data_IF_508764465934
#
_entry.id   IF_508764465934
#
_cell.length_a   1.000
_cell.length_b   1.000
_cell.length_c   1.000
_cell.angle_alpha   90.00
_cell.angle_beta   90.00
_cell.angle_gamma   90.00
#
_symmetry.space_group_name_H-M   'P 1'
#
loop_
_entity.id
_entity.type
_entity.pdbx_description
1 polymer ?
#
# COMPACT_ATOMS: atom_id res chain seq x y z
N UNK A 1 59.91 7.24 -7.36
CA UNK A 1 59.20 8.54 -8.16
C UNK A 1 57.93 8.01 -7.25
N UNK A 2 57.55 9.59 -6.33
CA UNK A 2 56.31 9.61 -5.99
C UNK A 2 54.98 10.12 -7.06
N UNK A 3 53.94 9.84 -6.88
CA UNK A 3 52.94 9.71 -7.73
C UNK A 3 52.07 10.96 -6.77
N UNK A 4 52.17 12.53 -7.03
CA UNK A 4 51.23 13.62 -6.74
C UNK A 4 49.86 13.32 -7.05
N UNK A 5 48.63 13.46 -6.19
CA UNK A 5 47.33 13.23 -6.53
C UNK A 5 47.03 14.12 -5.83
N UNK A 6 46.04 13.99 -6.50
CA UNK A 6 44.91 15.42 -5.78
C UNK A 6 43.92 14.94 -4.84
N UNK A 7 44.09 15.35 -3.39
CA UNK A 7 43.79 14.80 -1.98
C UNK A 7 42.30 15.43 -2.33
N UNK A 8 42.00 16.66 -2.79
CA UNK A 8 40.31 16.91 -3.21
C UNK A 8 39.89 15.99 -3.64
N UNK A 9 39.79 15.67 -4.82
CA UNK A 9 39.22 14.63 -5.69
C UNK A 9 39.22 13.23 -4.96
N UNK A 10 40.27 12.96 -4.02
CA UNK A 10 40.11 11.37 -3.36
C UNK A 10 39.36 11.50 -2.54
N UNK A 11 39.07 12.58 -1.74
CA UNK A 11 37.89 12.60 -0.85
C UNK A 11 36.76 12.58 -0.86
N UNK A 12 36.49 13.43 -2.39
CA UNK A 12 35.42 13.55 -2.74
C UNK A 12 35.03 12.05 -3.52
N UNK A 13 35.61 11.43 -3.99
CA UNK A 13 35.62 9.74 -4.37
C UNK A 13 35.19 9.08 -3.34
N UNK A 14 35.88 8.95 -2.29
CA UNK A 14 35.99 8.10 -0.69
C UNK A 14 34.12 8.56 -0.46
N UNK A 15 34.02 10.12 0.02
CA UNK A 15 32.50 10.38 0.31
C UNK A 15 30.88 10.04 -0.85
N UNK A 16 31.36 9.66 -1.89
CA UNK A 16 30.36 9.64 -3.18
C UNK A 16 30.45 8.18 -2.40
N UNK A 17 31.91 7.04 -2.34
CA UNK A 17 31.54 5.59 -2.11
C UNK A 17 30.69 5.63 -1.11
N UNK A 18 30.91 5.83 0.22
CA UNK A 18 30.48 6.23 1.60
C UNK A 18 28.81 6.19 1.44
N UNK A 19 28.74 7.45 0.25
CA UNK A 19 26.70 7.46 0.45
C UNK A 19 26.41 6.16 -0.45
N UNK A 20 26.85 5.57 -1.26
CA UNK A 20 26.34 4.54 -2.38
C UNK A 20 26.57 3.31 -0.94
N UNK A 21 27.09 2.96 -0.24
CA UNK A 21 27.10 2.37 0.49
C UNK A 21 25.92 2.22 1.87
N UNK A 22 26.42 3.99 1.74
CA UNK A 22 24.83 3.99 2.81
C UNK A 22 23.51 3.80 2.62
N UNK A 23 23.75 4.04 1.56
CA UNK A 23 22.01 3.53 0.33
C UNK A 23 21.93 2.05 0.36
N UNK A 24 22.95 1.22 -0.04
CA UNK A 24 22.47 -0.10 -0.35
C UNK A 24 22.32 -0.43 1.36
N UNK A 25 23.07 -0.47 2.95
CA UNK A 25 22.22 -0.55 3.80
C UNK A 25 20.94 0.06 4.05
N UNK A 26 20.42 1.10 3.50
CA UNK A 26 19.42 1.52 3.57
C UNK A 26 18.45 0.97 3.00
N UNK A 27 18.51 0.46 1.88
CA UNK A 27 18.05 -0.29 0.94
C UNK A 27 17.44 -1.67 1.60
N UNK A 28 18.59 -2.46 2.47
CA UNK A 28 18.36 -3.80 2.81
C UNK A 28 17.78 -3.64 4.27
N UNK A 29 17.78 -2.52 5.03
CA UNK A 29 17.76 -2.41 6.40
C UNK A 29 16.08 -1.55 6.69
N UNK A 30 15.85 -1.27 5.72
CA UNK A 30 14.73 -0.58 6.01
C UNK A 30 13.52 -0.42 4.44
N UNK A 31 14.10 -1.40 3.54
CA UNK A 31 12.99 -1.73 2.30
C UNK A 31 12.95 -0.74 1.49
N UNK A 32 12.91 0.83 1.49
CA UNK A 32 12.03 1.60 1.33
C UNK A 32 12.65 2.84 1.63
N UNK A 33 13.73 3.73 0.40
CA UNK A 33 14.36 4.59 0.89
C UNK A 33 13.55 5.98 1.31
N UNK A 34 14.13 6.54 2.12
CA UNK A 34 13.37 8.22 2.20
C UNK A 34 12.60 8.74 1.28
N UNK A 35 13.25 8.78 -0.09
CA UNK A 35 12.37 9.32 -1.26
C UNK A 35 11.12 8.72 -1.61
N UNK A 36 11.08 7.40 -1.24
CA UNK A 36 9.85 6.35 -1.53
C UNK A 36 8.93 6.82 -0.28
N UNK A 37 9.57 6.93 0.62
CA UNK A 37 8.78 6.94 1.76
C UNK A 37 8.17 8.80 1.71
N UNK A 38 9.00 9.41 1.16
CA UNK A 38 8.01 10.71 1.23
C UNK A 38 7.29 10.87 0.30
N UNK A 39 7.27 10.60 -1.01
CA UNK A 39 6.35 10.19 -2.06
C UNK A 39 5.12 9.18 -1.69
N UNK A 40 5.09 8.08 -1.09
CA UNK A 40 4.18 7.56 -0.71
C UNK A 40 3.56 8.48 0.26
N UNK A 41 3.97 9.11 1.13
CA UNK A 41 3.35 10.14 2.21
C UNK A 41 2.15 11.23 1.66
N UNK A 42 3.48 11.67 0.43
CA UNK A 42 2.38 12.74 -0.11
C UNK A 42 1.44 12.20 -1.13
N UNK A 43 1.81 11.37 -1.58
CA UNK A 43 0.47 10.11 -2.24
C UNK A 43 -0.65 10.25 -1.41
N UNK A 44 -0.48 9.83 -0.22
CA UNK A 44 -1.54 9.52 0.83
C UNK A 44 -2.44 10.74 1.55
N UNK A 45 -1.07 12.11 1.65
CA UNK A 45 -1.78 13.04 1.85
C UNK A 45 -2.61 13.78 1.10
N UNK A 46 -2.54 13.41 -0.45
CA UNK A 46 -3.70 13.88 -1.90
C UNK A 46 -4.72 12.81 -1.38
N UNK A 47 -4.95 11.64 -1.13
CA UNK A 47 -5.84 10.55 -1.00
C UNK A 47 -6.76 10.91 -0.31
N UNK A 48 -5.95 11.32 1.39
CA UNK A 48 -6.86 11.69 2.26
C UNK A 48 -7.46 13.52 2.19
N UNK A 49 -7.00 14.12 1.03
CA UNK A 49 -7.71 15.14 0.50
C UNK A 49 -8.87 15.02 -0.02
N UNK A 50 -8.93 14.15 -0.89
CA UNK A 50 -9.84 13.80 -1.66
C UNK A 50 -11.10 12.65 -1.45
N UNK A 51 -10.64 12.37 -0.43
CA UNK A 51 -11.35 11.84 0.33
C UNK A 51 -12.53 12.40 1.28
N UNK A 52 -11.37 13.37 2.01
CA UNK A 52 -12.32 14.49 2.90
C UNK A 52 -12.95 15.44 2.03
N UNK A 53 -12.58 15.57 0.76
CA UNK A 53 -13.93 16.35 -0.01
C UNK A 53 -14.43 16.02 -0.69
N UNK A 54 -14.44 14.83 -0.79
CA UNK A 54 -16.41 13.85 -1.39
C UNK A 54 -17.14 13.84 0.18
N UNK A 55 -16.37 13.84 1.28
CA UNK A 55 -17.06 13.54 2.56
C UNK A 55 -18.28 14.77 2.50
N UNK A 56 -19.50 13.95 2.14
CA UNK A 56 -21.20 14.12 2.42
C UNK A 56 -20.65 14.48 4.13
N UNK A 57 -20.67 15.74 4.90
CA UNK A 57 -21.28 15.60 6.06
C UNK A 57 -22.54 14.96 6.31
N UNK A 58 -23.20 13.64 6.87
CA UNK A 58 -23.76 12.99 7.26
C UNK A 58 -24.85 14.05 8.28
N UNK A 59 -24.74 15.32 7.92
CA UNK A 59 -25.68 16.51 8.90
C UNK A 59 -27.18 16.52 7.92
N UNK A 60 -27.71 15.16 6.95
CA UNK A 60 -28.47 14.94 6.13
C UNK A 60 -29.36 14.10 6.74
N UNK A 61 -30.40 14.94 7.53
CA UNK A 61 -31.73 13.88 8.56
C UNK A 61 -31.82 12.56 8.32
N UNK A 62 -31.50 11.29 8.97
CA UNK A 62 -31.93 10.22 8.76
C UNK A 62 -32.96 9.83 6.96
N UNK A 63 -32.41 8.98 6.25
CA UNK A 63 -33.73 8.90 5.05
C UNK A 63 -34.63 8.43 5.81
N UNK A 64 -35.55 8.63 6.21
CA UNK A 64 -36.70 7.36 6.75
C UNK A 64 -37.20 6.26 5.89
N UNK A 65 -37.40 5.45 6.31
CA UNK A 65 -37.36 3.86 6.12
C UNK A 65 -37.37 4.09 4.66
N UNK A 66 -36.65 3.46 3.68
CA UNK A 66 -36.89 2.98 2.51
C UNK A 66 -37.17 1.37 3.00
N UNK A 67 -38.46 1.29 2.77
CA UNK A 67 -39.45 -0.12 3.05
C UNK A 67 -38.78 -0.84 1.77
N UNK A 68 -37.28 -1.86 2.39
CA UNK A 68 -37.10 -2.78 1.47
C UNK A 68 -38.15 -3.58 1.18
N UNK A 69 -39.06 -4.12 0.27
CA UNK A 69 -39.84 -5.37 0.57
C UNK A 69 -38.95 -6.49 1.29
N UNK A 70 -39.62 -7.04 2.25
CA UNK A 70 -39.33 -8.46 2.83
C UNK A 70 -38.73 -9.12 2.24
N UNK A 71 -37.22 -9.46 1.80
CA UNK A 71 -37.18 -10.39 1.36
C UNK A 71 -37.64 -11.75 1.58
N UNK A 72 -38.99 -12.29 0.77
CA UNK A 72 -39.21 -13.17 0.70
C UNK A 72 -37.72 -13.79 0.37
N UNK A 73 -37.83 -15.23 1.61
CA UNK A 73 -36.69 -16.27 1.45
C UNK A 73 -36.67 -16.58 -0.21
N UNK A 74 -35.92 -16.89 -0.78
CA UNK A 74 -35.44 -17.64 -2.01
C UNK A 74 -36.04 -19.29 -1.27
N UNK A 75 -37.04 -19.39 -1.27
CA UNK A 75 -38.48 -20.32 -1.44
C UNK A 75 -37.98 -21.99 -2.08
N UNK A 76 -37.10 -21.61 -3.54
CA UNK A 76 -36.33 -22.67 -4.49
C UNK A 76 -35.06 -22.53 -4.14
N UNK A 77 -34.19 -22.49 -3.37
CA UNK A 77 -32.61 -23.54 -3.36
C UNK A 77 -33.34 -24.67 -4.07
N UNK A 78 -33.15 -25.08 -4.66
CA UNK A 78 -33.07 -26.55 -5.36
C UNK A 78 -32.03 -27.90 -4.30
N UNK A 79 -33.05 -28.62 -3.83
CA UNK A 79 -32.09 -29.68 -3.15
C UNK A 79 -31.33 -30.91 -4.25
N UNK A 80 -30.30 -30.50 -4.13
CA UNK A 80 -29.28 -30.99 -4.53
C UNK A 80 -28.39 -32.06 -3.74
N UNK A 81 -28.79 -33.15 -3.70
CA UNK A 81 -28.96 -34.34 -2.86
C UNK A 81 -27.61 -34.51 -2.94
N UNK A 82 -26.95 -34.89 -1.76
CA UNK A 82 -25.54 -35.41 -1.36
C UNK A 82 -24.83 -36.37 -2.08
N UNK A 83 -24.82 -36.66 -3.27
CA UNK A 83 -24.27 -37.57 -4.03
C UNK A 83 -23.10 -37.93 -3.02
N UNK A 84 -22.96 -38.96 -2.85
CA UNK A 84 -21.97 -39.96 -2.10
C UNK A 84 -20.98 -40.02 -2.10
N UNK A 85 -20.20 -39.95 -1.10
CA UNK A 85 -18.59 -40.16 -0.82
C UNK A 85 -17.67 -40.94 -1.43
N UNK A 86 -16.61 -40.81 -1.72
CA UNK A 86 -16.11 -41.74 -3.01
C UNK A 86 -15.49 -43.15 -1.67
N UNK A 87 -16.39 -44.21 -2.36
CA UNK A 87 -15.64 -45.20 -1.99
C UNK A 87 -14.57 -45.83 -3.02
N UNK A 88 -13.85 -46.69 -1.79
CA UNK A 88 -12.15 -46.56 -2.19
C UNK A 88 -12.03 -47.87 -3.31
N UNK A 89 -10.80 -47.63 -4.87
CA UNK A 89 -10.12 -48.45 -4.74
C UNK A 89 -9.13 -47.90 -5.57
#
# INVERSE_FOLDING_TARGET
MARVINLGKHRKNKAREERSRQAERNRQTHGRDKAEKRAAREARARLEQLVDGHRLDNDAPATPDLDLPDARAPEDAPEVAPEAEPADQ
#
